data_IF_406664853580
#
_entry.id   IF_406664853580
#
_cell.length_a   1.000
_cell.length_b   1.000
_cell.length_c   1.000
_cell.angle_alpha   90.00
_cell.angle_beta   90.00
_cell.angle_gamma   90.00
#
_symmetry.space_group_name_H-M   'P 1'
#
loop_
_entity.id
_entity.type
_entity.pdbx_description
1 polymer ?
#
# COMPACT_ATOMS: atom_id res chain seq x y z
N UNK A 1 -0.69 -13.65 -5.01
CA UNK A 1 -1.00 -12.00 -4.25
C UNK A 1 0.09 -11.66 -5.57
N UNK A 2 0.08 -10.27 -5.73
CA UNK A 2 0.50 -9.45 -7.20
C UNK A 2 2.42 -9.71 -6.31
N UNK A 3 2.39 -9.32 -5.33
CA UNK A 3 3.86 -9.33 -4.37
C UNK A 3 4.20 -10.89 -4.73
N UNK A 4 3.83 -11.90 -4.78
CA UNK A 4 4.34 -13.31 -4.52
C UNK A 4 4.88 -13.80 -6.02
N UNK A 5 3.82 -13.21 -7.34
CA UNK A 5 3.98 -13.44 -8.20
C UNK A 5 5.14 -12.97 -8.84
N UNK A 6 5.70 -11.66 -8.40
CA UNK A 6 6.83 -11.01 -8.73
C UNK A 6 7.86 -11.38 -8.18
N UNK A 7 8.07 -11.94 -7.19
CA UNK A 7 9.20 -12.74 -6.34
C UNK A 7 9.30 -13.79 -7.09
N UNK A 8 8.42 -15.04 -7.28
CA UNK A 8 8.30 -15.98 -8.53
C UNK A 8 9.17 -16.02 -10.18
N UNK A 9 8.65 -14.48 -10.56
CA UNK A 9 9.45 -14.13 -11.54
C UNK A 9 10.86 -13.54 -11.23
N UNK A 10 11.18 -13.48 -10.01
CA UNK A 10 12.50 -12.93 -9.56
C UNK A 10 12.46 -11.37 -9.83
N UNK A 11 11.55 -10.72 -9.92
CA UNK A 11 10.87 -9.25 -10.19
C UNK A 11 11.03 -8.54 -8.67
N UNK A 12 11.60 -7.21 -8.89
CA UNK A 12 11.33 -6.79 -7.67
C UNK A 12 10.27 -5.65 -8.09
N UNK A 13 9.63 -4.98 -6.86
CA UNK A 13 8.51 -3.45 -7.50
C UNK A 13 8.85 -2.64 -7.86
N UNK A 14 10.12 -2.31 -8.00
CA UNK A 14 10.95 -1.20 -8.91
C UNK A 14 11.37 -1.73 -10.60
N UNK A 15 11.32 -2.71 -10.72
CA UNK A 15 12.17 -3.62 -11.73
C UNK A 15 10.83 -4.44 -12.39
N UNK A 16 10.01 -3.63 -12.76
CA UNK A 16 8.68 -4.95 -14.01
C UNK A 16 8.75 -3.50 -14.99
N UNK A 17 8.29 -3.99 -16.09
CA UNK A 17 7.85 -3.35 -17.06
C UNK A 17 5.91 -2.74 -17.22
N UNK A 18 5.37 -1.68 -17.62
CA UNK A 18 4.11 -1.83 -17.83
C UNK A 18 3.16 -2.77 -18.11
N UNK A 19 4.16 -3.35 -18.80
CA UNK A 19 3.18 -4.97 -19.42
C UNK A 19 3.25 -5.75 -18.43
N UNK A 20 4.89 -6.55 -17.73
CA UNK A 20 4.96 -6.92 -17.04
C UNK A 20 4.06 -7.38 -15.84
N UNK A 21 3.83 -5.73 -15.20
CA UNK A 21 2.73 -5.33 -13.73
C UNK A 21 1.15 -5.67 -14.41
N UNK A 22 1.08 -5.10 -15.31
CA UNK A 22 -0.35 -5.74 -16.32
C UNK A 22 -0.98 -7.23 -16.24
N UNK A 23 0.15 -7.87 -17.15
CA UNK A 23 0.44 -9.23 -16.80
C UNK A 23 0.23 -9.77 -15.57
N UNK A 24 0.57 -9.74 -14.83
CA UNK A 24 0.84 -9.99 -13.13
C UNK A 24 -0.40 -9.60 -12.69
N UNK A 25 -0.79 -8.24 -12.54
CA UNK A 25 -2.14 -7.81 -11.67
C UNK A 25 -3.41 -8.66 -12.35
N UNK A 26 -3.44 -8.81 -13.72
CA UNK A 26 -4.80 -9.78 -14.33
C UNK A 26 -4.27 -11.04 -13.58
N UNK A 27 -3.02 -11.81 -13.92
CA UNK A 27 -3.54 -13.24 -12.81
C UNK A 27 -3.88 -13.33 -11.70
N UNK A 28 -3.10 -11.91 -11.03
CA UNK A 28 -3.83 -11.61 -9.59
C UNK A 28 -5.09 -11.92 -9.66
N UNK A 29 -5.41 -10.96 -10.11
CA UNK A 29 -6.94 -11.01 -9.90
C UNK A 29 -8.12 -12.48 -10.44
N UNK A 30 -7.56 -12.99 -11.47
CA UNK A 30 -8.10 -14.22 -12.28
C UNK A 30 -8.05 -15.40 -10.98
N UNK A 31 -6.99 -15.69 -10.18
CA UNK A 31 -6.89 -16.53 -9.27
C UNK A 31 -7.37 -16.51 -7.85
N UNK A 32 -7.67 -14.79 -7.67
CA UNK A 32 -8.79 -14.90 -6.41
C UNK A 32 -9.96 -15.06 -6.81
N UNK A 33 -10.47 -14.76 -8.54
CA UNK A 33 -11.81 -14.79 -8.56
C UNK A 33 -12.23 -16.41 -9.06
N UNK A 34 -10.59 -16.58 -9.56
CA UNK A 34 -10.99 -19.01 -9.53
C UNK A 34 -11.51 -18.93 -7.68
N UNK A 35 -10.55 -18.22 -6.84
CA UNK A 35 -11.32 -19.02 -5.17
C UNK A 35 -12.51 -19.09 -4.61
N UNK A 36 -12.65 -17.38 -5.84
CA UNK A 36 -14.49 -17.16 -5.19
C UNK A 36 -15.27 -17.72 -6.13
N UNK A 37 -15.27 -18.43 -7.40
CA UNK A 37 -16.06 -18.60 -8.58
C UNK A 37 -16.93 -20.15 -7.57
N UNK A 38 -16.66 -20.47 -6.55
CA UNK A 38 -17.38 -21.10 -5.68
C UNK A 38 -18.59 -20.42 -5.04
N UNK A 39 -18.42 -19.03 -4.91
CA UNK A 39 -19.02 -17.73 -4.65
C UNK A 39 -19.88 -17.11 -5.38
N UNK A 40 -20.36 -17.49 -6.80
CA UNK A 40 -21.48 -16.21 -7.46
C UNK A 40 -20.85 -15.20 -8.20
N UNK A 41 -19.29 -15.52 -8.40
CA UNK A 41 -18.76 -14.21 -9.15
C UNK A 41 -18.75 -13.90 -10.83
N UNK A 42 -19.56 -15.28 -11.28
CA UNK A 42 -19.63 -15.37 -12.83
C UNK A 42 -20.96 -15.18 -13.30
N UNK A 43 -22.34 -15.14 -12.74
CA UNK A 43 -23.47 -15.51 -12.96
C UNK A 43 -24.39 -14.08 -13.73
N UNK A 44 -23.47 -13.33 -13.25
CA UNK A 44 -24.43 -11.95 -14.16
C UNK A 44 -23.82 -10.77 -14.99
N UNK A 45 -24.14 -10.17 -15.95
CA UNK A 45 -23.57 -9.29 -16.57
C UNK A 45 -23.15 -8.20 -15.63
N UNK A 46 -23.60 -8.20 -14.08
CA UNK A 46 -23.05 -7.25 -13.21
C UNK A 46 -22.00 -7.50 -12.80
N UNK A 47 -21.83 -9.09 -12.26
CA UNK A 47 -20.45 -9.34 -12.21
C UNK A 47 -19.43 -9.19 -13.02
N UNK A 48 -19.44 -9.28 -14.24
CA UNK A 48 -18.42 -8.99 -15.16
C UNK A 48 -17.62 -7.32 -15.22
N UNK A 49 -18.87 -6.47 -14.79
CA UNK A 49 -18.69 -5.69 -15.03
C UNK A 49 -17.94 -4.66 -13.26
N UNK A 50 -18.09 -5.89 -12.45
CA UNK A 50 -17.48 -5.88 -10.70
C UNK A 50 -15.89 -5.95 -11.25
N UNK A 51 -15.56 -7.14 -12.07
CA UNK A 51 -14.07 -7.72 -12.19
C UNK A 51 -13.23 -7.00 -13.55
N UNK A 52 -14.44 -6.10 -13.93
CA UNK A 52 -13.22 -5.23 -14.45
C UNK A 52 -13.37 -4.06 -14.10
N UNK A 53 -13.71 -3.55 -13.03
CA UNK A 53 -13.56 -2.21 -12.03
C UNK A 53 -12.78 -2.71 -11.40
N UNK A 54 -12.57 -4.13 -10.59
CA UNK A 54 -11.26 -4.86 -9.74
C UNK A 54 -10.16 -4.79 -10.66
N UNK A 55 -10.11 -4.91 -11.86
CA UNK A 55 -9.15 -4.89 -12.49
C UNK A 55 -8.27 -3.72 -12.63
N UNK A 56 -9.19 -2.78 -12.94
CA UNK A 56 -8.90 -1.34 -13.29
C UNK A 56 -8.43 -0.84 -11.81
N UNK A 57 -8.40 -1.04 -10.37
CA UNK A 57 -8.15 -0.58 -9.17
C UNK A 57 -6.46 -1.25 -9.13
N UNK A 58 -6.52 -2.55 -9.72
CA UNK A 58 -5.32 -3.21 -9.50
C UNK A 58 -4.69 -2.83 -10.27
N UNK A 59 -4.72 -2.77 -11.43
CA UNK A 59 -3.30 -2.60 -12.07
C UNK A 59 -3.27 -0.97 -12.27
N UNK A 60 -4.09 0.36 -11.61
CA UNK A 60 -3.76 1.37 -11.29
C UNK A 60 -2.95 1.42 -9.77
N UNK A 61 -3.15 0.52 -8.97
CA UNK A 61 -2.50 0.29 -7.95
C UNK A 61 -1.32 0.13 -7.79
N UNK A 62 -1.11 -1.22 -8.30
CA UNK A 62 0.06 -1.56 -9.11
C UNK A 62 1.29 -0.44 -9.75
N UNK A 63 0.62 0.18 -10.51
CA UNK A 63 1.35 0.97 -11.19
C UNK A 63 1.72 2.00 -10.45
N UNK A 64 0.65 2.98 -9.49
CA UNK A 64 0.88 3.84 -8.42
C UNK A 64 2.39 3.85 -7.28
N UNK A 65 1.94 2.28 -7.04
CA UNK A 65 2.96 2.18 -5.79
C UNK A 65 4.21 1.74 -6.31
N UNK A 66 4.55 1.19 -7.81
CA UNK A 66 5.78 1.24 -8.46
C UNK A 66 6.54 2.31 -8.34
N UNK A 67 5.59 3.56 -8.73
CA UNK A 67 6.42 5.16 -9.15
C UNK A 67 6.52 5.37 -7.69
N UNK A 68 5.56 5.37 -6.58
CA UNK A 68 5.83 5.32 -5.20
C UNK A 68 7.27 5.04 -5.00
N UNK A 69 7.48 3.53 -4.78
CA UNK A 69 8.85 2.86 -4.51
C UNK A 69 9.99 3.82 -5.15
N UNK A 70 9.65 3.72 -6.53
CA UNK A 70 10.93 4.07 -7.41
C UNK A 70 11.40 5.77 -6.71
N UNK A 71 10.57 6.48 -5.90
CA UNK A 71 11.09 7.78 -6.11
C UNK A 71 10.95 7.95 -4.29
N UNK A 72 11.21 6.86 -3.53
CA UNK A 72 11.35 6.55 -1.84
C UNK A 72 12.93 5.65 -2.23
N UNK A 73 13.20 5.52 -0.57
CA UNK A 73 14.16 5.04 -0.36
C UNK A 73 13.96 3.52 0.72
N UNK A 74 13.02 3.13 1.21
CA UNK A 74 11.71 2.18 1.35
C UNK A 74 11.76 0.55 0.62
N UNK A 75 11.72 -0.02 1.40
CA UNK A 75 11.55 -0.97 0.36
C UNK A 75 10.76 -2.25 1.11
N UNK A 76 9.97 -2.82 -0.08
CA UNK A 76 8.88 -3.58 0.69
C UNK A 76 9.43 -5.09 1.38
N UNK A 77 9.26 -4.86 2.89
CA UNK A 77 10.23 -6.07 3.53
C UNK A 77 8.78 -7.28 3.52
N UNK A 78 7.57 -7.15 4.06
CA UNK A 78 6.76 -7.48 4.78
C UNK A 78 5.04 -7.76 3.90
N UNK A 79 4.52 -8.69 3.74
CA UNK A 79 3.30 -8.49 3.29
C UNK A 79 1.86 -9.41 3.95
N UNK A 80 0.92 -8.60 4.32
CA UNK A 80 0.30 -10.07 5.16
C UNK A 80 0.72 -10.29 6.53
N UNK A 81 1.47 -9.61 6.92
CA UNK A 81 2.60 -10.04 8.44
C UNK A 81 1.56 -9.89 9.79
N UNK A 82 1.54 -11.48 10.05
CA UNK A 82 0.63 -11.57 11.01
C UNK A 82 1.56 -11.90 12.20
N UNK A 83 0.85 -11.18 13.45
CA UNK A 83 1.42 -10.89 14.80
C UNK A 83 0.56 -11.75 16.10
N UNK A 84 0.96 -12.20 16.60
CA UNK A 84 -0.14 -12.74 18.12
C UNK A 84 -0.35 -14.12 17.38
N UNK A 85 -0.20 -15.15 18.56
CA UNK A 85 -0.78 -16.72 18.19
C UNK A 85 0.41 -17.55 18.51
N UNK A 86 -0.04 -19.09 17.95
CA UNK A 86 1.09 -20.17 17.34
C UNK A 86 1.68 -20.21 16.75
N UNK A 87 2.68 -18.59 16.42
CA UNK A 87 3.69 -18.63 15.89
C UNK A 87 3.99 -17.31 14.89
N UNK A 88 3.57 -16.43 16.09
CA UNK A 88 4.39 -15.07 15.96
C UNK A 88 4.76 -14.39 17.34
N UNK A 89 5.46 -13.59 17.84
CA UNK A 89 5.73 -12.71 18.79
C UNK A 89 4.36 -12.05 18.99
N UNK A 90 3.45 -12.06 20.36
CA UNK A 90 2.37 -11.94 20.44
C UNK A 90 3.11 -10.56 21.17
N UNK A 91 2.31 -9.29 21.00
CA UNK A 91 2.11 -8.19 21.57
C UNK A 91 1.57 -8.42 22.83
N UNK A 92 2.46 -8.56 23.92
CA UNK A 92 1.90 -8.76 25.33
C UNK A 92 1.70 -7.13 25.76
N UNK A 93 0.06 -6.54 26.36
CA UNK A 93 0.58 -5.22 27.08
C UNK A 93 0.27 -5.86 28.76
N UNK A 94 0.72 -5.40 29.48
CA UNK A 94 1.01 -5.57 31.00
C UNK A 94 -0.68 -4.43 31.44
N UNK A 95 -1.47 -5.27 31.64
CA UNK A 95 -2.49 -4.23 32.26
C UNK A 95 -2.31 -3.61 33.76
N UNK A 96 -2.63 -2.44 34.32
CA UNK A 96 -2.32 -1.90 35.57
C UNK A 96 -3.31 -2.65 36.59
N UNK A 97 -4.05 -3.32 36.52
CA UNK A 97 -5.02 -4.51 37.32
C UNK A 97 -3.70 -6.39 37.08
N UNK A 98 -2.51 -6.16 36.61
CA UNK A 98 -2.09 -7.45 36.31
C UNK A 98 -2.38 -8.03 35.51
N UNK A 99 -3.35 -7.89 34.45
CA UNK A 99 -3.77 -8.30 34.01
C UNK A 99 -3.22 -8.75 32.81
N UNK A 100 -3.02 -9.31 31.37
CA UNK A 100 -2.27 -9.37 30.33
C UNK A 100 -2.92 -9.24 28.94
N UNK A 101 -2.95 -7.78 28.07
CA UNK A 101 -3.78 -8.28 26.87
C UNK A 101 -3.03 -8.81 26.00
N UNK A 102 -3.61 -9.55 25.44
CA UNK A 102 -2.77 -10.50 24.04
C UNK A 102 -3.16 -9.82 22.64
N UNK A 103 -2.79 -9.52 21.85
CA UNK A 103 -3.36 -8.74 20.57
C UNK A 103 -2.34 -9.79 19.57
N UNK A 104 -3.71 -10.12 18.80
CA UNK A 104 -3.08 -10.74 17.45
C UNK A 104 -4.06 -9.88 16.92
N UNK A 105 -2.96 -10.55 14.95
CA UNK A 105 -3.42 -8.90 13.88
C UNK A 105 -2.78 -9.24 12.96
N UNK A 106 -2.88 -8.85 11.49
CA UNK A 106 -2.13 -9.07 10.63
C UNK A 106 -2.06 -7.80 9.47
N UNK A 107 -0.41 -7.51 9.54
CA UNK A 107 -0.19 -6.02 9.39
C UNK A 107 -0.17 -6.01 7.72
N UNK A 108 -0.76 -5.73 6.62
CA UNK A 108 -0.77 -5.83 5.21
C UNK A 108 0.41 -5.11 4.39
N UNK A 109 1.01 -4.31 4.94
CA UNK A 109 2.40 -4.24 4.53
C UNK A 109 3.56 -3.58 5.33
N UNK A 110 4.82 -3.62 5.42
CA UNK A 110 5.60 -3.58 5.83
C UNK A 110 6.52 -2.64 5.25
N UNK A 111 7.09 -1.54 5.24
CA UNK A 111 8.33 -1.30 4.21
C UNK A 111 9.43 -0.61 5.28
N UNK A 112 10.52 -1.00 4.90
CA UNK A 112 12.27 -0.59 5.99
C UNK A 112 13.09 -0.36 4.62
N UNK A 113 13.72 0.91 5.39
CA UNK A 113 15.09 1.25 5.09
C UNK A 113 16.11 1.31 5.79
N UNK A 114 17.35 1.05 5.73
CA UNK A 114 18.35 0.31 6.71
C UNK A 114 19.69 1.46 5.93
N UNK A 115 19.98 2.31 7.13
CA UNK A 115 20.95 3.12 6.65
C UNK A 115 21.85 3.18 8.07
N UNK A 116 22.96 3.46 8.48
CA UNK A 116 24.00 3.50 9.22
C UNK A 116 23.89 3.16 11.12
N UNK A 117 23.53 1.54 10.82
CA UNK A 117 22.98 1.32 11.97
C UNK A 117 21.34 1.69 12.47
N UNK A 118 20.65 2.80 11.57
CA UNK A 118 19.16 3.30 11.74
C UNK A 118 18.23 2.02 11.00
N UNK A 119 17.13 1.35 11.53
CA UNK A 119 16.13 1.06 10.62
C UNK A 119 15.11 1.49 10.40
N UNK A 120 14.57 2.67 9.42
CA UNK A 120 13.53 3.08 9.14
C UNK A 120 12.20 2.36 8.92
N UNK A 121 10.98 2.41 9.63
CA UNK A 121 10.21 1.42 9.76
C UNK A 121 8.34 2.56 8.80
N UNK A 122 8.08 1.89 7.82
CA UNK A 122 7.15 2.42 7.68
C UNK A 122 5.76 1.46 6.99
N UNK A 123 4.85 1.11 8.18
CA UNK A 123 3.86 0.40 7.58
C UNK A 123 2.59 0.76 6.52
N UNK A 124 1.57 0.42 5.61
CA UNK A 124 0.81 0.64 5.08
C UNK A 124 -0.21 -0.43 5.05
N UNK A 125 -1.66 0.48 5.25
CA UNK A 125 -2.73 -0.44 5.50
C UNK A 125 -3.65 -0.18 4.07
N UNK A 126 -4.10 -1.16 3.63
CA UNK A 126 -5.01 -0.76 2.75
C UNK A 126 -6.23 -0.78 2.51
N UNK A 127 -7.09 0.62 2.50
CA UNK A 127 -8.37 0.62 2.51
C UNK A 127 -9.43 1.05 1.30
N UNK A 128 -10.41 0.24 0.90
CA UNK A 128 -11.38 0.75 -0.10
C UNK A 128 -12.03 2.08 -0.04
N UNK A 129 -12.19 2.56 1.19
CA UNK A 129 -12.84 3.81 1.45
C UNK A 129 -12.08 5.13 1.91
N UNK A 130 -12.58 6.26 1.68
CA UNK A 130 -11.25 7.49 2.01
C UNK A 130 -11.04 8.10 3.72
N UNK A 131 -10.72 6.55 4.36
CA UNK A 131 -10.27 7.01 6.14
C UNK A 131 -9.24 7.88 5.86
N UNK A 132 -8.87 9.00 6.65
CA UNK A 132 -8.06 9.68 7.31
C UNK A 132 -7.61 8.98 8.35
N UNK A 133 -6.79 9.30 9.11
CA UNK A 133 -6.73 9.26 10.59
C UNK A 133 -6.75 10.50 10.83
N UNK A 134 -7.83 10.58 12.21
CA UNK A 134 -8.23 11.42 13.21
C UNK A 134 -8.09 11.31 14.54
N UNK A 135 -6.77 12.33 14.58
CA UNK A 135 -6.31 13.02 15.69
C UNK A 135 -7.40 12.83 17.16
N UNK A 136 -8.50 13.36 17.14
CA UNK A 136 -9.53 13.09 18.54
C UNK A 136 -10.20 11.28 18.30
N UNK A 137 -10.46 10.75 17.39
CA UNK A 137 -10.24 9.27 17.22
C UNK A 137 -9.06 8.85 17.71
N UNK A 138 -8.23 8.82 16.80
CA UNK A 138 -6.76 8.09 18.00
C UNK A 138 -6.91 8.47 19.50
N UNK A 139 -7.12 9.84 20.14
CA UNK A 139 -7.17 10.09 21.62
C UNK A 139 -8.50 9.34 22.09
N UNK A 140 -9.50 9.12 21.56
CA UNK A 140 -10.89 8.20 21.93
C UNK A 140 -10.27 6.79 21.62
N UNK A 141 -9.51 6.11 21.34
CA UNK A 141 -9.24 4.81 21.20
C UNK A 141 -9.70 4.33 20.08
N UNK A 142 -10.37 4.85 19.18
CA UNK A 142 -11.27 4.59 17.95
C UNK A 142 -10.50 3.94 17.23
N UNK A 143 -9.14 4.47 16.56
CA UNK A 143 -8.46 4.41 15.89
C UNK A 143 -6.68 4.27 16.06
N UNK A 144 -6.54 2.96 16.62
CA UNK A 144 -5.30 2.59 17.69
C UNK A 144 -5.01 1.29 15.99
N UNK A 145 -5.36 0.70 15.28
CA UNK A 145 -4.69 0.17 14.73
C UNK A 145 -3.31 0.02 13.85
N UNK A 146 -3.30 1.26 13.40
CA UNK A 146 -1.73 1.58 12.89
C UNK A 146 -1.00 1.64 13.82
N UNK A 147 -1.48 2.34 15.11
CA UNK A 147 -0.32 2.29 16.23
C UNK A 147 -0.28 1.32 17.04
N UNK A 148 -0.92 -0.04 16.76
CA UNK A 148 -0.63 -1.14 17.46
C UNK A 148 0.60 -2.01 16.41
N UNK A 149 0.04 -1.89 14.91
CA UNK A 149 0.61 -2.24 14.20
C UNK A 149 2.37 -1.63 14.05
N UNK A 150 1.88 -0.70 14.28
CA UNK A 150 3.93 0.39 14.03
C UNK A 150 4.51 -0.21 15.47
N UNK A 151 4.09 -0.82 16.56
CA UNK A 151 4.32 -0.89 18.14
C UNK A 151 5.00 -2.40 17.73
N UNK A 152 3.88 -2.95 16.93
CA UNK A 152 4.63 -4.75 17.11
C UNK A 152 5.73 -4.70 15.83
N UNK A 153 5.87 -3.95 15.00
CA UNK A 153 7.18 -4.11 13.68
C UNK A 153 8.37 -3.54 14.65
N UNK A 154 8.31 -2.34 15.70
CA UNK A 154 9.74 -1.82 16.38
C UNK A 154 9.91 -2.84 17.56
N UNK A 155 9.25 -3.57 17.69
CA UNK A 155 9.55 -4.70 18.79
C UNK A 155 9.85 -5.74 18.54
N UNK A 156 9.72 -6.46 17.35
CA UNK A 156 10.12 -6.86 16.20
C UNK A 156 11.64 -6.62 15.95
N UNK A 157 11.74 -5.88 15.48
CA UNK A 157 12.84 -4.85 14.68
C UNK A 157 13.85 -4.96 15.50
N UNK A 158 13.44 -4.41 16.47
CA UNK A 158 14.64 -3.72 18.24
C UNK A 158 14.78 -5.46 18.26
N UNK A 159 14.23 -6.60 18.59
CA UNK A 159 14.48 -7.69 19.03
C UNK A 159 15.63 -8.32 17.72
N UNK A 160 14.88 -8.22 16.90
CA UNK A 160 16.09 -8.79 15.76
C UNK A 160 17.63 -8.14 15.59
N UNK A 161 17.13 -7.31 15.88
CA UNK A 161 18.31 -5.99 16.02
C UNK A 161 18.64 -5.05 17.38
N UNK A 162 19.35 -5.54 18.02
CA UNK A 162 19.50 -5.24 19.41
C UNK A 162 20.36 -4.09 19.22
N UNK A 163 21.33 -3.63 18.30
CA UNK A 163 22.57 -3.04 17.91
C UNK A 163 21.74 -1.76 17.12
N UNK A 164 20.86 -1.83 16.28
CA UNK A 164 20.28 -0.60 15.84
C UNK A 164 19.49 0.02 15.76
N UNK A 165 19.23 1.12 16.03
CA UNK A 165 18.19 2.30 16.08
C UNK A 165 17.11 2.06 15.22
N UNK A 166 15.45 1.79 16.00
CA UNK A 166 15.08 1.32 15.04
C UNK A 166 13.67 2.58 15.15
N UNK A 167 13.49 3.07 14.31
CA UNK A 167 13.01 4.68 13.73
C UNK A 167 11.34 4.69 13.30
N UNK A 168 10.46 4.53 13.88
CA UNK A 168 8.87 4.98 13.15
C UNK A 168 8.71 5.96 12.14
N UNK A 169 8.72 6.19 10.90
CA UNK A 169 8.71 6.65 10.01
C UNK A 169 7.90 7.26 9.60
N UNK A 170 6.76 6.24 9.08
CA UNK A 170 5.46 6.30 8.36
C UNK A 170 4.30 5.38 9.04
N UNK A 171 3.10 5.69 9.01
CA UNK A 171 1.94 4.98 9.62
C UNK A 171 0.58 5.43 8.51
N UNK A 172 0.71 4.67 7.33
CA UNK A 172 0.19 5.09 6.27
C UNK A 172 -1.61 4.10 5.82
N UNK A 173 -2.31 5.41 5.75
CA UNK A 173 -4.03 4.42 5.01
C UNK A 173 -3.59 4.42 3.39
N UNK A 174 -3.60 3.31 2.63
CA UNK A 174 -3.26 3.86 0.99
C UNK A 174 -4.86 3.35 0.66
N UNK A 175 -5.33 4.11 -0.18
CA UNK A 175 -6.91 4.18 -1.00
C UNK A 175 -6.73 3.09 -2.66
N UNK A 176 -7.78 1.73 -2.27
CA UNK A 176 -7.60 1.23 -4.03
C UNK A 176 -8.63 1.65 -4.13
N UNK A 177 -8.30 2.47 -5.33
CA UNK A 177 -9.44 3.31 -5.71
C UNK A 177 -9.19 3.54 -7.11
N UNK A 178 -10.06 3.30 -8.38
CA UNK A 178 -9.71 4.01 -9.80
C UNK A 178 -10.27 5.46 -9.94
N UNK A 179 -9.38 6.45 -9.45
CA UNK A 179 -10.40 7.96 -9.29
C UNK A 179 -10.38 8.71 -10.66
N UNK A 180 -11.45 9.10 -11.04
CA UNK A 180 -11.57 9.95 -12.19
C UNK A 180 -10.93 11.03 -11.65
N UNK A 181 -10.11 11.74 -13.03
CA UNK A 181 -9.25 12.95 -12.76
C UNK A 181 -10.23 13.71 -13.84
N UNK A 182 -9.93 15.28 -13.89
CA UNK A 182 -10.63 16.09 -14.84
C UNK A 182 -9.81 16.14 -15.58
N UNK A 183 -10.25 15.52 -17.13
CA UNK A 183 -9.57 15.33 -18.62
C UNK A 183 -9.24 16.72 -18.69
N UNK A 184 -7.35 17.47 -18.90
CA UNK A 184 -7.26 18.39 -19.86
C UNK A 184 -7.71 18.59 -21.54
N UNK A 185 -8.68 17.47 -21.46
CA UNK A 185 -9.25 17.50 -22.90
C UNK A 185 -10.73 17.99 -23.01
N UNK A 186 -10.61 19.32 -23.64
CA UNK A 186 -11.80 20.30 -23.63
C UNK A 186 -12.28 19.66 -25.04
N UNK A 187 -13.69 20.05 -25.24
CA UNK A 187 -14.55 19.66 -26.07
C UNK A 187 -13.52 20.00 -27.55
N UNK A 188 -12.66 21.22 -28.25
CA UNK A 188 -12.67 22.00 -28.98
C UNK A 188 -10.87 19.99 -29.45
N UNK A 189 -10.78 19.31 -28.20
CA UNK A 189 -9.59 18.24 -28.47
C UNK A 189 -10.34 17.54 -29.06
N UNK A 190 -11.29 17.30 -29.65
CA UNK A 190 -11.79 16.03 -30.44
C UNK A 190 -11.96 16.52 -31.89
N UNK A 191 -11.78 17.65 -32.12
CA UNK A 191 -11.81 18.20 -33.48
C UNK A 191 -9.96 18.23 -34.22
N UNK A 192 -9.00 18.16 -33.45
CA UNK A 192 -7.68 18.36 -33.98
C UNK A 192 -6.55 17.04 -33.53
N UNK A 193 -6.22 16.32 -34.99
CA UNK A 193 -5.27 15.76 -34.42
C UNK A 193 -4.08 15.88 -33.77
N UNK A 194 -4.11 15.17 -32.43
CA UNK A 194 -2.92 15.52 -31.77
C UNK A 194 -1.71 14.17 -32.12
N UNK A 195 -0.45 15.13 -32.21
CA UNK A 195 0.55 14.55 -32.32
C UNK A 195 1.15 13.76 -31.11
N UNK A 196 1.53 12.28 -31.62
CA UNK A 196 2.10 11.70 -30.81
C UNK A 196 2.87 11.69 -29.21
N UNK A 197 3.35 12.99 -29.68
CA UNK A 197 4.26 13.88 -28.40
C UNK A 197 3.15 14.54 -27.29
N UNK A 198 2.17 14.70 -27.81
CA UNK A 198 1.23 15.69 -26.95
C UNK A 198 -0.16 15.07 -26.66
N UNK A 199 -0.21 13.58 -27.37
CA UNK A 199 -0.62 12.30 -26.13
C UNK A 199 -0.21 11.71 -25.32
N UNK A 200 1.54 11.91 -25.49
CA UNK A 200 2.29 11.67 -23.83
C UNK A 200 2.12 12.67 -23.38
N UNK A 201 2.18 13.66 -23.37
CA UNK A 201 2.02 15.24 -22.50
C UNK A 201 0.90 15.34 -21.21
N UNK A 202 -0.31 14.79 -22.56
CA UNK A 202 -1.24 14.26 -21.62
C UNK A 202 -1.69 13.01 -20.87
N UNK A 203 -1.32 11.91 -21.59
CA UNK A 203 -1.08 11.01 -20.43
C UNK A 203 -0.04 11.03 -19.25
N UNK A 204 0.53 12.30 -19.59
CA UNK A 204 1.69 12.11 -18.12
C UNK A 204 0.88 12.99 -16.99
N UNK A 205 0.32 14.09 -17.89
CA UNK A 205 -0.72 14.82 -17.01
C UNK A 205 -1.60 14.15 -16.05
N UNK A 206 -2.55 13.48 -17.01
CA UNK A 206 -3.45 12.66 -16.03
C UNK A 206 -2.65 11.92 -15.16
N UNK A 207 -1.96 11.07 -14.96
CA UNK A 207 -0.79 10.43 -14.38
C UNK A 207 -0.25 10.73 -12.95
N UNK A 208 -0.16 12.00 -13.13
CA UNK A 208 0.35 12.77 -12.39
C UNK A 208 -1.08 13.11 -11.46
N UNK A 209 -1.90 13.80 -11.93
CA UNK A 209 -3.45 14.02 -11.20
C UNK A 209 -4.07 12.74 -10.10
N UNK A 210 -4.09 11.65 -11.37
CA UNK A 210 -4.19 10.50 -10.36
C UNK A 210 -3.25 10.10 -9.23
N UNK A 211 -2.21 10.02 -9.53
CA UNK A 211 -1.38 9.76 -8.20
C UNK A 211 -1.09 10.44 -7.24
N UNK A 212 -1.95 11.77 -7.28
CA UNK A 212 -1.94 13.00 -6.57
C UNK A 212 -3.24 12.92 -5.62
N UNK A 213 -4.39 12.00 -6.49
CA UNK A 213 -5.56 11.88 -5.44
C UNK A 213 -5.50 10.20 -5.24
N UNK A 214 -4.00 9.54 -5.51
CA UNK A 214 -4.31 8.64 -4.53
C UNK A 214 -3.09 8.69 -3.41
N UNK A 215 -2.67 9.81 -3.60
CA UNK A 215 -1.30 9.80 -2.30
C UNK A 215 -1.86 9.18 -0.87
N UNK A 216 -1.27 8.36 0.14
CA UNK A 216 -1.56 7.94 1.25
C UNK A 216 -2.02 9.11 2.09
N UNK A 217 -2.67 8.55 2.98
CA UNK A 217 -3.16 9.74 4.16
C UNK A 217 -2.46 9.04 5.65
N UNK A 218 -2.00 10.02 6.53
CA UNK A 218 -1.65 9.16 7.40
C UNK A 218 -0.85 9.46 8.32
N UNK A 219 0.13 9.53 9.06
CA UNK A 219 1.29 9.91 10.02
C UNK A 219 2.13 9.54 9.49
N UNK A 220 3.45 10.64 9.78
CA UNK A 220 4.48 10.83 9.06
C UNK A 220 5.37 11.76 10.32
N UNK A 221 6.63 10.94 10.53
CA UNK A 221 7.79 11.02 11.48
C UNK A 221 7.89 12.90 11.28
N UNK A 222 8.15 13.62 11.58
CA UNK A 222 8.94 14.56 12.01
C UNK A 222 10.31 14.73 11.70
N UNK A 223 11.41 13.87 11.85
CA UNK A 223 12.78 13.33 11.98
C UNK A 223 13.13 13.66 10.34
N UNK A 224 14.10 14.65 9.91
CA UNK A 224 14.53 14.77 8.95
C UNK A 224 14.70 13.52 8.38
N UNK A 225 15.39 13.24 8.67
CA UNK A 225 15.95 11.21 8.09
C UNK A 225 14.70 10.57 7.84
N UNK A 226 14.09 10.57 8.19
CA UNK A 226 12.71 9.87 7.66
C UNK A 226 11.68 10.60 6.67
N UNK A 227 11.67 11.77 6.48
CA UNK A 227 11.09 12.58 5.66
C UNK A 227 11.78 12.41 4.64
N UNK A 228 13.61 12.58 4.34
CA UNK A 228 14.16 12.47 3.09
C UNK A 228 13.98 11.07 2.41
N UNK A 229 13.29 9.92 2.71
CA UNK A 229 13.63 8.67 2.40
C UNK A 229 12.23 8.10 2.04
N UNK A 230 11.44 9.02 2.41
CA UNK A 230 9.60 8.72 1.80
C UNK A 230 9.48 9.25 -0.03
N UNK A 231 8.74 8.84 -0.06
CA UNK A 231 8.52 8.31 -1.56
C UNK A 231 7.71 9.85 -1.48
N UNK A 232 7.94 10.83 -2.37
CA UNK A 232 7.60 12.27 -2.76
C UNK A 232 6.37 12.36 -3.90
#
# INVERSE_FOLDING_TARGET
TFSHRLKDRGLTWTGFSRDQGRELADQALQDTARKYRDLILYDTARSTHQIGRLRRILERTVETLQYQLQQGSFVPAAYEKGFGGRGGDTISFELADHGMLRLNGQIDRVDLCEEEGRRFVKIIDYKSGSRSLDPEQMRKGLQIQLLLYMNAVLQEQQHLHPGDTVVPSAMLYYRLQDPVVEGTVSEQDFEEERTPEELEAVHQEEQKAIRKKLRPTGMVSGDPASLQRLDH
#
